data_IF_024281112004
#
_entry.id   IF_024281112004
#
_cell.length_a   1.000
_cell.length_b   1.000
_cell.length_c   1.000
_cell.angle_alpha   90.00
_cell.angle_beta   90.00
_cell.angle_gamma   90.00
#
_symmetry.space_group_name_H-M   'P 1'
#
loop_
_entity.id
_entity.type
_entity.pdbx_description
1 polymer ?
#
# COMPACT_ATOMS: atom_id res chain seq x y z
N UNK A 1 63.71 8.85 17.65
CA UNK A 1 63.14 10.03 17.28
C UNK A 1 61.47 9.39 16.56
N UNK A 2 60.94 9.53 18.18
CA UNK A 2 59.74 9.14 17.47
C UNK A 2 58.53 10.90 17.82
N UNK A 3 58.29 10.40 16.22
CA UNK A 3 57.15 11.61 15.70
C UNK A 3 55.84 11.32 16.81
N UNK A 4 55.81 12.37 17.76
CA UNK A 4 54.73 13.09 18.31
C UNK A 4 53.64 13.55 18.04
N UNK A 5 52.72 12.95 16.74
CA UNK A 5 51.84 13.34 16.09
C UNK A 5 50.88 13.67 16.99
N UNK A 6 50.37 15.02 16.55
CA UNK A 6 49.77 16.26 17.72
C UNK A 6 48.46 16.03 17.44
N UNK A 7 48.12 15.78 19.21
CA UNK A 7 46.39 15.44 19.44
C UNK A 7 45.69 16.75 18.97
N UNK A 8 46.10 17.74 18.55
CA UNK A 8 45.54 18.50 17.66
C UNK A 8 45.11 18.20 16.59
N UNK A 9 45.82 17.47 15.65
CA UNK A 9 45.59 16.73 14.37
C UNK A 9 44.04 16.18 14.06
N UNK A 10 44.27 15.27 15.45
CA UNK A 10 43.56 13.88 15.11
C UNK A 10 41.87 14.80 15.71
N UNK A 11 41.79 15.76 16.28
CA UNK A 11 40.93 16.66 16.89
C UNK A 11 40.03 17.55 15.79
N UNK A 12 41.48 18.48 14.89
CA UNK A 12 40.58 18.78 13.51
C UNK A 12 39.99 17.98 12.90
N UNK A 13 40.78 16.36 12.64
CA UNK A 13 39.74 15.65 11.99
C UNK A 13 38.61 15.11 12.14
N UNK A 14 38.57 14.59 13.34
CA UNK A 14 37.45 14.36 14.01
C UNK A 14 36.15 15.51 13.95
N UNK A 15 36.81 16.70 14.16
CA UNK A 15 36.00 17.89 13.92
C UNK A 15 35.11 18.14 12.11
N UNK A 16 36.28 17.54 11.12
CA UNK A 16 35.63 17.93 10.54
C UNK A 16 34.79 16.98 10.02
N UNK A 17 34.87 15.35 9.84
CA UNK A 17 34.19 14.54 9.78
C UNK A 17 32.75 14.88 10.67
N UNK A 18 32.86 15.22 11.57
CA UNK A 18 31.26 15.71 12.49
C UNK A 18 30.98 16.81 11.77
N UNK A 19 31.04 17.32 11.21
CA UNK A 19 30.86 18.12 10.63
C UNK A 19 30.30 18.41 9.38
N UNK A 20 30.67 17.20 8.80
CA UNK A 20 30.27 16.45 7.05
C UNK A 20 29.51 15.91 7.61
N UNK A 21 29.48 15.08 8.50
CA UNK A 21 28.25 14.04 8.58
C UNK A 21 26.77 14.34 9.72
N UNK A 22 27.15 15.80 10.30
CA UNK A 22 25.96 16.79 10.12
C UNK A 22 24.93 17.30 9.17
N UNK A 23 26.34 18.11 8.06
CA UNK A 23 25.39 18.29 7.32
C UNK A 23 25.26 17.62 5.87
N UNK A 24 26.11 16.11 5.88
CA UNK A 24 25.17 15.35 4.73
C UNK A 24 23.27 15.07 6.07
N UNK A 25 23.68 14.35 7.02
CA UNK A 25 22.28 14.50 7.99
C UNK A 25 21.12 15.63 7.53
N UNK A 26 21.85 16.97 7.75
CA UNK A 26 20.89 17.69 7.45
C UNK A 26 20.40 18.03 6.02
N UNK A 27 21.42 17.83 5.19
CA UNK A 27 20.39 18.12 3.50
C UNK A 27 19.84 16.28 3.34
N UNK A 28 20.31 15.07 3.48
CA UNK A 28 19.36 14.21 3.54
C UNK A 28 18.02 13.85 3.84
N UNK A 29 17.65 14.91 5.11
CA UNK A 29 16.55 15.09 5.65
C UNK A 29 15.85 16.28 5.12
N UNK A 30 16.12 17.42 4.84
CA UNK A 30 16.01 18.42 4.02
C UNK A 30 15.13 18.02 2.42
N UNK A 31 16.48 18.02 2.11
CA UNK A 31 16.14 17.78 0.35
C UNK A 31 14.97 16.85 -0.03
N UNK A 32 13.95 17.27 -0.35
CA UNK A 32 12.60 16.59 -1.09
C UNK A 32 13.11 15.65 -1.87
N UNK A 33 12.67 14.11 -1.34
CA UNK A 33 12.57 13.08 -2.62
C UNK A 33 11.50 13.57 -3.83
N UNK A 34 12.15 13.20 -5.04
CA UNK A 34 11.12 13.85 -5.94
C UNK A 34 9.46 12.73 -5.89
N UNK A 35 8.55 13.00 -6.40
CA UNK A 35 7.49 11.97 -6.57
C UNK A 35 7.09 12.55 -7.76
N UNK A 36 7.16 13.25 -8.92
CA UNK A 36 6.88 14.09 -9.73
C UNK A 36 6.50 12.47 -11.00
N UNK A 37 7.86 11.76 -10.69
CA UNK A 37 7.30 10.68 -11.86
C UNK A 37 6.66 9.66 -11.53
N UNK A 38 5.94 9.36 -10.33
CA UNK A 38 4.57 8.85 -9.90
C UNK A 38 3.09 9.35 -10.09
N UNK A 39 2.80 9.84 -11.65
CA UNK A 39 1.56 10.07 -12.19
C UNK A 39 1.63 8.41 -12.94
N UNK A 40 0.47 8.65 -13.86
CA UNK A 40 -0.01 7.19 -14.24
C UNK A 40 0.11 7.09 -15.68
N UNK A 41 0.74 5.97 -15.79
CA UNK A 41 0.95 5.77 -17.49
C UNK A 41 -0.21 5.06 -18.31
N UNK A 42 -1.89 5.30 -17.46
CA UNK A 42 -2.67 4.25 -18.65
C UNK A 42 -2.76 3.31 -19.60
N UNK A 43 -2.83 2.84 -19.88
CA UNK A 43 -3.57 1.91 -21.36
C UNK A 43 -4.09 1.07 -20.78
N UNK A 44 -5.86 1.63 -20.88
CA UNK A 44 -6.47 0.25 -20.66
C UNK A 44 -6.68 -0.38 -21.89
N UNK A 45 -7.31 -1.59 -20.90
CA UNK A 45 -7.52 -2.71 -22.32
C UNK A 45 -9.07 -2.91 -22.71
N UNK A 46 -9.08 -2.71 -23.81
CA UNK A 46 -10.45 -1.97 -24.17
C UNK A 46 -11.19 -3.45 -24.22
N UNK A 47 -10.86 -4.56 -24.28
CA UNK A 47 -11.75 -5.61 -24.88
C UNK A 47 -10.97 -7.03 -23.45
N UNK A 48 -11.71 -7.94 -23.36
CA UNK A 48 -11.59 -9.41 -22.72
C UNK A 48 -10.50 -9.89 -23.15
N UNK A 49 -10.28 -9.76 -24.38
CA UNK A 49 -8.68 -10.54 -25.18
C UNK A 49 -7.58 -9.36 -24.92
N UNK A 50 -7.84 -8.16 -24.65
CA UNK A 50 -6.59 -7.41 -24.44
C UNK A 50 -5.97 -7.81 -22.71
N UNK A 51 -7.08 -7.83 -22.06
CA UNK A 51 -7.13 -7.81 -20.82
C UNK A 51 -5.95 -9.31 -20.08
N UNK A 52 -6.74 -10.29 -21.03
CA UNK A 52 -6.13 -11.62 -21.19
C UNK A 52 -4.69 -11.57 -21.33
N UNK A 53 -4.28 -10.94 -22.36
CA UNK A 53 -2.75 -10.62 -23.04
C UNK A 53 -2.33 -10.22 -21.69
N UNK A 54 -2.77 -8.82 -21.46
CA UNK A 54 -1.72 -8.25 -20.09
C UNK A 54 -1.75 -9.53 -18.77
N UNK A 55 -2.65 -9.89 -18.64
CA UNK A 55 -2.41 -10.85 -17.72
C UNK A 55 -1.37 -12.62 -17.98
N UNK A 56 -1.52 -12.25 -18.93
CA UNK A 56 -0.14 -13.41 -19.33
C UNK A 56 1.20 -12.60 -18.66
N UNK A 57 1.37 -11.85 -18.70
CA UNK A 57 2.47 -10.52 -18.33
C UNK A 57 2.71 -10.62 -17.29
N UNK A 58 1.13 -10.93 -15.96
CA UNK A 58 1.33 -11.05 -14.82
C UNK A 58 1.90 -12.22 -14.48
N UNK A 59 1.22 -13.21 -14.97
CA UNK A 59 2.04 -14.71 -15.12
C UNK A 59 3.37 -15.04 -15.18
N UNK A 60 3.64 -14.55 -16.14
CA UNK A 60 5.58 -14.63 -16.27
C UNK A 60 6.14 -13.80 -15.27
N UNK A 61 5.86 -13.26 -14.76
CA UNK A 61 6.38 -11.99 -13.47
C UNK A 61 6.48 -13.12 -12.43
N UNK A 62 5.41 -13.77 -12.08
CA UNK A 62 5.39 -14.78 -11.11
C UNK A 62 6.07 -15.84 -11.42
N UNK A 63 7.26 -15.59 -12.00
CA UNK A 63 8.35 -16.69 -12.46
C UNK A 63 9.34 -16.84 -10.64
N UNK A 64 8.80 -17.87 -10.20
CA UNK A 64 9.80 -17.42 -8.86
C UNK A 64 9.18 -17.56 -7.47
N UNK A 65 7.94 -16.96 -8.00
CA UNK A 65 6.91 -17.28 -6.67
C UNK A 65 6.97 -18.54 -6.38
N UNK A 66 6.57 -18.35 -4.32
CA UNK A 66 6.20 -19.53 -4.26
C UNK A 66 4.64 -19.86 -3.98
N UNK A 67 4.31 -21.32 -3.89
CA UNK A 67 2.69 -21.42 -3.80
C UNK A 67 2.02 -20.37 -2.87
N UNK A 68 0.80 -20.32 -3.53
CA UNK A 68 0.40 -18.58 -2.99
C UNK A 68 1.50 -17.67 -2.59
N UNK A 69 1.86 -17.06 -3.23
CA UNK A 69 2.89 -16.05 -3.46
C UNK A 69 2.32 -15.83 -5.29
N UNK A 70 1.87 -16.20 -6.18
CA UNK A 70 1.59 -15.97 -7.42
C UNK A 70 -0.10 -14.99 -7.50
N UNK A 71 -0.16 -14.69 -8.47
CA UNK A 71 -0.99 -13.50 -8.46
C UNK A 71 -2.07 -13.83 -8.99
N UNK A 72 -3.42 -13.98 -8.54
CA UNK A 72 -5.06 -14.10 -8.04
C UNK A 72 -5.63 -13.66 -9.51
N UNK A 73 -6.07 -14.49 -10.22
CA UNK A 73 -6.71 -14.16 -11.90
C UNK A 73 -8.06 -14.98 -11.74
N UNK A 74 -8.90 -14.60 -11.04
CA UNK A 74 -10.29 -15.58 -11.30
C UNK A 74 -11.07 -14.66 -12.26
N UNK A 75 -11.68 -15.28 -13.45
CA UNK A 75 -12.13 -14.23 -14.14
C UNK A 75 -13.68 -15.69 -14.97
N UNK A 76 -14.74 -15.57 -15.38
CA UNK A 76 -15.74 -15.73 -16.16
C UNK A 76 -15.82 -16.16 -17.40
N UNK A 77 -14.99 -15.90 -17.86
CA UNK A 77 -14.52 -16.10 -19.60
C UNK A 77 -15.02 -14.54 -20.59
N UNK A 78 -15.36 -13.90 -19.56
CA UNK A 78 -16.06 -12.19 -20.10
C UNK A 78 -16.19 -11.30 -19.19
N UNK A 79 -16.71 -10.22 -19.90
CA UNK A 79 -16.61 -9.24 -18.84
C UNK A 79 -17.51 -8.97 -18.16
N UNK A 80 -17.05 -8.84 -16.72
CA UNK A 80 -18.80 -8.82 -15.84
C UNK A 80 -19.11 -7.22 -15.30
N UNK A 81 -20.39 -7.00 -14.59
CA UNK A 81 -20.39 -5.62 -14.53
C UNK A 81 -19.13 -5.17 -13.45
N UNK A 82 -18.71 -5.60 -12.55
CA UNK A 82 -18.22 -5.27 -11.97
C UNK A 82 -16.55 -5.99 -11.87
N UNK A 83 -15.63 -5.14 -11.76
CA UNK A 83 -14.33 -6.47 -11.77
C UNK A 83 -13.22 -5.27 -10.32
N UNK A 84 -12.95 -6.38 -9.61
CA UNK A 84 -12.23 -5.94 -8.40
C UNK A 84 -10.63 -6.09 -8.61
N UNK A 85 -9.52 -4.98 -8.03
CA UNK A 85 -8.13 -5.10 -8.14
C UNK A 85 -8.12 -5.02 -6.36
N UNK A 86 -7.52 -6.12 -5.85
CA UNK A 86 -6.80 -6.12 -4.61
C UNK A 86 -5.70 -5.64 -4.06
N UNK A 87 -5.16 -4.84 -3.56
CA UNK A 87 -4.12 -4.66 -3.42
C UNK A 87 -3.42 -5.46 -2.22
N UNK A 88 -2.50 -6.21 -1.61
CA UNK A 88 -1.81 -7.01 -0.60
C UNK A 88 -1.09 -6.05 0.59
N UNK A 89 -0.75 -6.25 1.45
CA UNK A 89 0.26 -5.64 2.29
C UNK A 89 1.25 -5.66 1.97
N UNK A 90 2.52 -4.95 2.87
CA UNK A 90 4.02 -5.00 2.83
C UNK A 90 4.46 -6.37 3.29
N UNK A 91 3.88 -6.92 4.07
CA UNK A 91 4.63 -8.07 4.49
C UNK A 91 4.28 -9.19 4.35
N UNK A 92 2.94 -9.13 2.99
CA UNK A 92 2.19 -10.00 2.64
C UNK A 92 1.87 -11.16 0.85
N UNK A 93 1.16 -11.81 0.41
CA UNK A 93 1.39 -11.77 -0.53
C UNK A 93 -0.06 -11.83 -1.00
N UNK A 94 -0.52 -12.56 -2.47
CA UNK A 94 -2.09 -12.35 -2.96
C UNK A 94 -2.95 -13.69 -2.09
N UNK A 95 -2.21 -14.19 -1.36
CA UNK A 95 -2.98 -15.21 -0.81
C UNK A 95 -3.58 -14.67 0.51
N UNK A 96 -3.15 -13.00 1.14
CA UNK A 96 -4.18 -12.29 2.00
C UNK A 96 -5.21 -12.13 1.83
N UNK A 97 -5.47 -11.98 0.41
CA UNK A 97 -6.85 -11.84 -0.21
C UNK A 97 -7.87 -13.00 -0.84
N UNK A 98 -7.11 -14.51 -0.94
CA UNK A 98 -7.35 -15.26 -1.38
C UNK A 98 -9.15 -15.74 -1.12
N UNK A 99 -9.18 -15.45 0.22
CA UNK A 99 -10.67 -16.10 0.62
C UNK A 99 -11.93 -15.06 0.03
N UNK A 100 -11.74 -13.60 0.22
CA UNK A 100 -12.12 -12.54 -0.20
C UNK A 100 -12.25 -12.52 -1.78
N UNK A 101 -11.02 -13.18 -2.86
CA UNK A 101 -11.57 -13.11 -4.27
C UNK A 101 -11.89 -14.24 -4.61
N UNK A 102 -12.07 -15.39 -3.80
CA UNK A 102 -13.10 -16.37 -3.97
C UNK A 102 -14.65 -16.12 -3.91
N UNK A 103 -15.11 -14.97 -2.79
CA UNK A 103 -16.64 -14.84 -2.14
C UNK A 103 -16.99 -13.94 -3.50
N UNK A 104 -15.90 -13.25 -3.96
CA UNK A 104 -16.67 -12.09 -4.83
C UNK A 104 -16.42 -12.91 -6.54
N UNK A 105 -15.68 -14.01 -6.37
CA UNK A 105 -15.78 -14.70 -8.04
C UNK A 105 -17.15 -16.15 -7.85
N UNK A 106 -17.17 -16.30 -6.82
CA UNK A 106 -18.39 -16.90 -6.79
C UNK A 106 -19.57 -16.12 -6.31
N UNK A 107 -19.70 -15.01 -6.21
CA UNK A 107 -20.58 -13.51 -6.68
C UNK A 107 -20.78 -13.31 -8.21
N UNK A 108 -20.29 -13.76 -9.11
CA UNK A 108 -20.40 -13.67 -10.40
C UNK A 108 -19.62 -12.49 -11.10
N UNK A 109 -18.95 -11.92 -10.21
CA UNK A 109 -17.59 -10.71 -10.70
C UNK A 109 -16.16 -11.49 -10.98
N UNK A 110 -15.47 -10.85 -11.88
CA UNK A 110 -13.87 -11.17 -12.08
C UNK A 110 -13.08 -10.12 -10.83
N UNK A 111 -11.68 -10.92 -10.14
CA UNK A 111 -10.96 -10.33 -9.44
C UNK A 111 -9.92 -10.71 -10.34
N UNK A 112 -9.04 -9.71 -9.64
CA UNK A 112 -7.55 -9.78 -9.76
C UNK A 112 -6.66 -9.23 -8.68
N UNK A 113 -6.03 -10.11 -7.91
CA UNK A 113 -4.78 -9.79 -6.88
C UNK A 113 -3.10 -9.99 -7.59
N UNK A 114 -2.72 -8.99 -7.90
CA UNK A 114 -1.71 -8.52 -8.00
C UNK A 114 -0.58 -9.01 -7.10
N UNK A 115 0.63 -10.11 -7.61
CA UNK A 115 1.61 -10.13 -6.74
C UNK A 115 2.58 -8.66 -6.63
N UNK A 116 3.14 -8.19 -5.73
CA UNK A 116 3.27 -6.75 -5.81
C UNK A 116 5.26 -7.29 -6.08
N UNK A 117 5.76 -5.95 -6.44
CA UNK A 117 7.14 -6.67 -6.76
C UNK A 117 8.12 -6.80 -5.38
N UNK A 118 8.81 -7.79 -5.24
CA UNK A 118 9.20 -8.86 -4.73
C UNK A 118 9.38 -9.27 -3.31
N UNK A 119 7.15 -9.29 -3.46
CA UNK A 119 6.46 -10.04 -2.64
C UNK A 119 6.98 -11.56 -3.23
N UNK A 120 5.78 -12.73 -2.16
CA UNK A 120 5.71 -13.68 -2.75
C UNK A 120 7.09 -14.53 -3.04
N UNK A 121 7.73 -14.49 -2.73
CA UNK A 121 9.23 -14.95 -3.52
C UNK A 121 9.84 -16.38 -2.70
N UNK A 122 10.24 -17.93 -3.66
CA UNK A 122 11.14 -18.16 -2.24
C UNK A 122 12.07 -17.78 -1.67
N UNK A 123 12.41 -17.97 -0.05
CA UNK A 123 13.39 -17.19 0.38
C UNK A 123 13.51 -16.17 0.96
N UNK A 124 12.70 -14.73 0.80
CA UNK A 124 12.90 -13.58 0.28
C UNK A 124 12.93 -13.33 1.70
N UNK A 125 13.61 -12.77 2.30
CA UNK A 125 13.84 -12.03 3.89
C UNK A 125 13.63 -10.40 3.53
N UNK A 126 13.50 -9.86 4.82
CA UNK A 126 12.86 -8.26 4.59
C UNK A 126 14.16 -7.37 3.46
N UNK A 127 15.45 -7.97 3.54
CA UNK A 127 16.37 -6.97 2.51
C UNK A 127 15.79 -7.02 0.66
N UNK A 128 14.99 -7.97 0.87
CA UNK A 128 14.55 -7.77 -0.60
C UNK A 128 13.58 -6.84 -1.10
N UNK A 129 12.86 -6.79 -0.03
CA UNK A 129 11.84 -5.08 -0.14
C UNK A 129 12.37 -3.81 0.09
N UNK A 130 13.42 -3.96 0.59
CA UNK A 130 14.68 -2.87 -0.09
C UNK A 130 14.78 -2.78 -1.91
N UNK A 131 14.38 -3.58 -2.48
CA UNK A 131 14.55 -3.53 -3.55
C UNK A 131 13.48 -2.81 -4.65
N UNK A 132 12.41 -2.84 -3.95
CA UNK A 132 10.86 -2.49 -4.20
C UNK A 132 11.25 -0.65 -4.06
N UNK A 133 10.58 0.06 -5.12
CA UNK A 133 10.43 1.53 -5.78
C UNK A 133 8.51 1.62 -5.75
N UNK A 134 8.51 2.69 -5.61
CA UNK A 134 7.42 3.56 -5.60
C UNK A 134 6.81 3.75 -7.29
N UNK A 135 7.79 3.61 -7.88
CA UNK A 135 7.47 3.72 -9.44
C UNK A 135 7.22 2.34 -9.50
N UNK A 136 7.70 0.69 -9.26
CA UNK A 136 7.37 -0.41 -9.66
C UNK A 136 5.79 -0.78 -8.57
N UNK A 137 6.00 -0.34 -7.96
CA UNK A 137 4.43 -0.43 -7.11
C UNK A 137 3.10 0.61 -8.01
N UNK A 138 4.00 1.98 -8.35
CA UNK A 138 2.75 2.25 -9.36
C UNK A 138 2.61 1.61 -10.55
N UNK A 139 3.42 1.28 -10.97
CA UNK A 139 3.27 0.11 -12.60
C UNK A 139 2.85 -0.65 -12.20
N UNK A 140 2.98 -1.57 -10.92
CA UNK A 140 1.75 -2.56 -10.79
C UNK A 140 0.90 -2.16 -10.68
N UNK A 141 0.08 -1.13 -9.98
CA UNK A 141 -1.06 -0.61 -9.79
C UNK A 141 -1.74 -0.36 -11.28
N UNK A 142 -0.88 0.72 -12.38
CA UNK A 142 -1.25 0.73 -13.18
C UNK A 142 -1.60 0.22 -14.40
N UNK A 143 -0.61 -1.22 -13.97
CA UNK A 143 -1.00 -2.50 -15.03
C UNK A 143 -2.31 -2.89 -14.33
N UNK A 144 -2.49 -3.32 -13.44
CA UNK A 144 -3.52 -4.04 -12.92
C UNK A 144 -4.95 -3.45 -13.50
N UNK A 145 -5.13 -2.04 -13.16
CA UNK A 145 -5.78 -1.54 -13.66
C UNK A 145 -6.50 -1.29 -14.73
N UNK A 146 -5.10 -1.25 -16.18
CA UNK A 146 -5.41 -1.50 -17.52
C UNK A 146 -5.75 -2.62 -17.36
N UNK A 147 -5.65 -3.96 -16.91
CA UNK A 147 -6.16 -4.94 -17.18
C UNK A 147 -7.46 -5.54 -16.73
N UNK A 148 -8.01 -4.65 -15.78
CA UNK A 148 -9.13 -4.99 -14.95
C UNK A 148 -10.09 -4.10 -15.54
N UNK A 149 -9.74 -2.98 -16.62
CA UNK A 149 -10.71 -2.29 -17.51
C UNK A 149 -11.58 -3.14 -18.76
N UNK A 150 -10.63 -3.95 -19.24
CA UNK A 150 -11.19 -5.12 -19.84
C UNK A 150 -11.67 -6.62 -19.37
N UNK A 151 -11.66 -6.33 -18.34
CA UNK A 151 -12.25 -7.35 -17.45
C UNK A 151 -13.68 -7.01 -17.04
N UNK A 152 -13.92 -5.92 -16.60
CA UNK A 152 -15.34 -5.45 -16.00
C UNK A 152 -15.78 -3.96 -17.00
N UNK A 153 -16.78 -3.60 -16.83
CA UNK A 153 -17.76 -2.82 -16.72
C UNK A 153 -17.21 -1.47 -15.75
N UNK A 154 -17.15 -1.76 -14.93
CA UNK A 154 -16.72 -0.72 -13.68
C UNK A 154 -15.53 -1.03 -12.98
N UNK A 155 -14.55 -0.49 -12.33
CA UNK A 155 -13.39 -0.85 -11.83
C UNK A 155 -13.58 -0.64 -10.29
N UNK A 156 -13.67 -1.74 -9.50
CA UNK A 156 -13.53 -1.08 -7.79
C UNK A 156 -12.31 -2.18 -7.34
N UNK A 157 -11.99 -1.16 -6.63
CA UNK A 157 -10.16 -1.43 -5.81
C UNK A 157 -10.65 -1.28 -4.60
N UNK A 158 -9.46 -2.51 -3.60
CA UNK A 158 -9.29 -2.53 -2.78
C UNK A 158 -7.88 -2.77 -1.85
N UNK A 159 -7.34 -1.94 -1.30
CA UNK A 159 -5.90 -2.34 -0.39
C UNK A 159 -5.95 -2.02 0.98
N UNK A 160 -4.86 -2.93 1.28
CA UNK A 160 -4.67 -2.51 2.87
C UNK A 160 -3.40 -2.42 2.95
N UNK A 161 -2.84 -1.50 3.76
CA UNK A 161 -1.68 -1.28 4.31
C UNK A 161 -1.18 -0.53 2.79
N UNK A 162 0.29 -1.30 2.80
CA UNK A 162 1.09 -0.71 1.64
C UNK A 162 0.20 -0.75 0.29
N UNK A 163 -0.76 -1.75 0.30
CA UNK A 163 -1.67 -1.56 -1.00
C UNK A 163 -2.96 -0.58 -0.95
N UNK A 164 -3.04 -0.57 0.35
CA UNK A 164 -4.02 0.74 1.22
C UNK A 164 -3.60 2.36 0.16
N UNK A 165 -2.14 2.14 0.28
CA UNK A 165 -1.80 3.25 -0.73
C UNK A 165 -1.61 3.26 -2.30
N UNK A 166 -1.60 1.88 -2.72
CA UNK A 166 -1.82 1.87 -3.99
C UNK A 166 -3.39 2.31 -4.09
N UNK A 167 -4.18 1.07 -3.45
CA UNK A 167 -5.57 1.91 -3.72
C UNK A 167 -5.76 3.75 -3.80
N UNK A 168 -5.29 3.90 -2.50
CA UNK A 168 -4.92 5.59 -2.88
C UNK A 168 -4.50 6.33 -4.25
N UNK A 169 -3.30 5.71 -4.62
CA UNK A 169 -2.44 6.34 -5.79
C UNK A 169 -3.77 5.94 -6.73
N UNK A 170 -4.33 4.86 -6.98
CA UNK A 170 -5.23 4.62 -7.39
C UNK A 170 -6.22 5.30 -7.77
N UNK A 171 -6.83 5.99 -6.82
CA UNK A 171 -8.30 7.04 -6.33
C UNK A 171 -8.21 7.91 -6.35
N UNK A 172 -6.92 8.34 -5.99
CA UNK A 172 -6.02 9.69 -7.43
C UNK A 172 -5.98 9.98 -8.38
N UNK A 173 -5.45 8.99 -9.07
CA UNK A 173 -4.82 9.43 -10.45
C UNK A 173 -5.73 8.38 -11.43
N UNK A 174 -6.57 7.53 -11.62
CA UNK A 174 -6.91 6.49 -12.15
C UNK A 174 -8.79 7.21 -12.32
N UNK A 175 -8.88 7.86 -13.02
CA UNK A 175 -10.24 7.51 -13.76
C UNK A 175 -11.23 6.28 -14.30
N UNK A 176 -10.72 5.07 -14.36
CA UNK A 176 -11.23 4.06 -14.62
C UNK A 176 -11.83 3.40 -13.29
N UNK A 177 -11.09 3.58 -12.36
CA UNK A 177 -11.82 3.22 -10.79
C UNK A 177 -12.85 4.00 -10.62
N UNK A 178 -14.28 3.32 -10.34
CA UNK A 178 -15.16 3.96 -9.91
C UNK A 178 -15.01 4.37 -8.46
N UNK A 179 -14.91 3.03 -7.85
CA UNK A 179 -14.52 3.00 -6.11
C UNK A 179 -13.43 2.48 -5.67
N UNK A 180 -13.03 3.27 -4.64
CA UNK A 180 -11.19 2.64 -3.76
C UNK A 180 -12.01 2.25 -2.20
N UNK A 181 -11.59 1.12 -1.89
CA UNK A 181 -11.89 0.83 -0.49
C UNK A 181 -10.61 0.98 -0.24
N UNK A 182 -10.02 1.58 0.93
CA UNK A 182 -9.25 2.06 1.26
C UNK A 182 -9.04 1.77 2.93
N UNK A 183 -8.20 0.36 3.13
CA UNK A 183 -8.26 -0.37 4.57
C UNK A 183 -6.46 0.15 5.36
N UNK A 184 -6.53 0.81 6.41
CA UNK A 184 -5.22 1.09 7.22
C UNK A 184 -4.42 1.66 6.49
N UNK A 185 -4.69 2.65 5.23
CA UNK A 185 -3.27 2.74 4.68
C UNK A 185 -1.97 3.46 5.12
N UNK A 186 -0.85 2.60 4.97
CA UNK A 186 0.30 3.22 5.50
C UNK A 186 1.13 4.47 4.82
N UNK A 187 0.46 5.71 5.39
CA UNK A 187 0.69 7.08 4.93
C UNK A 187 1.68 7.74 5.30
N UNK A 188 1.94 6.74 6.66
CA UNK A 188 3.00 7.25 7.69
C UNK A 188 3.44 6.43 8.62
N UNK A 189 4.10 6.40 9.64
CA UNK A 189 4.22 5.38 10.47
C UNK A 189 3.34 6.09 11.78
N UNK A 190 3.47 5.20 12.74
CA UNK A 190 2.84 5.23 13.54
C UNK A 190 3.41 6.33 14.91
N UNK A 191 3.03 7.11 15.59
CA UNK A 191 3.44 7.71 16.72
C UNK A 191 4.96 8.60 15.82
N UNK A 192 4.99 8.95 14.57
CA UNK A 192 5.57 9.88 13.84
C UNK A 192 4.83 11.32 13.14
N UNK A 193 5.03 12.18 14.21
CA UNK A 193 4.11 13.21 13.28
C UNK A 193 4.18 13.33 12.17
N UNK A 194 2.79 13.83 11.13
CA UNK A 194 2.98 14.34 10.12
C UNK A 194 3.89 14.72 9.13
N UNK A 195 4.12 16.14 10.10
CA UNK A 195 5.58 16.79 9.52
C UNK A 195 6.81 16.28 9.86
N UNK A 196 7.20 14.87 10.40
CA UNK A 196 8.26 14.10 10.62
C UNK A 196 8.63 13.25 9.99
N UNK A 197 7.22 13.17 8.83
CA UNK A 197 7.06 11.50 8.50
C UNK A 197 8.32 12.27 6.79
N UNK A 198 7.94 13.32 6.27
CA UNK A 198 8.66 13.19 4.98
C UNK A 198 10.77 13.33 5.17
N UNK A 199 10.92 14.14 6.38
CA UNK A 199 12.25 13.79 6.63
C UNK A 199 12.56 12.80 7.03
N UNK A 200 12.01 11.82 7.92
CA UNK A 200 12.32 10.18 8.11
C UNK A 200 12.12 9.52 6.21
N UNK A 201 11.03 9.25 5.39
CA UNK A 201 11.28 9.34 4.53
C UNK A 201 12.76 9.28 3.57
N UNK A 202 12.99 10.82 3.54
CA UNK A 202 14.46 11.45 3.17
C UNK A 202 15.13 10.61 3.45
N UNK A 203 15.51 10.54 4.62
CA UNK A 203 16.69 9.99 5.67
C UNK A 203 16.63 8.09 4.68
N UNK A 204 15.45 7.55 5.31
CA UNK A 204 15.34 6.10 5.17
C UNK A 204 15.61 6.03 3.62
N UNK A 205 15.55 6.66 2.45
CA UNK A 205 16.10 6.44 1.35
C UNK A 205 17.06 6.82 0.80
N UNK A 206 18.33 7.52 1.70
CA UNK A 206 19.17 8.24 1.32
C UNK A 206 20.42 7.31 2.35
N UNK A 207 20.07 6.73 3.34
CA UNK A 207 21.06 5.90 4.39
C UNK A 207 21.31 4.41 3.52
N UNK A 208 21.98 3.98 3.65
CA UNK A 208 22.13 2.33 3.79
C UNK A 208 21.24 1.62 4.04
N UNK A 209 20.50 0.93 3.63
CA UNK A 209 19.62 -0.23 4.19
C UNK A 209 19.17 -0.78 4.89
N UNK A 210 19.05 -0.82 5.97
CA UNK A 210 18.82 -1.07 6.85
C UNK A 210 17.23 -2.58 7.48
N UNK A 211 17.50 -3.61 7.57
CA UNK A 211 16.74 -4.55 7.34
C UNK A 211 16.47 -5.12 8.36
N UNK A 212 15.09 -5.46 9.12
CA UNK A 212 15.03 -6.12 10.30
C UNK A 212 14.15 -8.01 9.64
N UNK A 213 14.93 -8.72 9.76
CA UNK A 213 14.14 -10.31 9.52
C UNK A 213 13.59 -10.81 11.12
N UNK A 214 12.38 -11.15 10.97
CA UNK A 214 11.42 -11.69 12.03
C UNK A 214 12.14 -13.17 12.01
N UNK A 215 11.42 -13.95 12.70
CA UNK A 215 11.41 -15.59 12.47
C UNK A 215 10.64 -15.71 10.92
N UNK A 216 11.16 -16.56 10.43
CA UNK A 216 10.51 -17.80 9.41
C UNK A 216 9.11 -17.84 9.32
N UNK A 217 8.01 -17.97 8.55
CA UNK A 217 6.69 -18.47 8.77
C UNK A 217 7.04 -19.31 8.22
N UNK A 218 7.14 -20.71 8.71
CA UNK A 218 7.34 -22.02 7.97
C UNK A 218 5.79 -22.13 7.47
N UNK A 219 4.62 -21.91 7.98
CA UNK A 219 3.37 -22.17 7.61
C UNK A 219 3.01 -21.32 6.53
N UNK A 220 3.71 -20.40 6.10
CA UNK A 220 3.23 -19.16 5.36
C UNK A 220 4.57 -18.96 4.71
N UNK A 221 5.27 -19.57 3.83
CA UNK A 221 6.46 -19.21 3.00
C UNK A 221 6.19 -18.13 1.77
N UNK A 222 4.88 -17.97 1.79
CA UNK A 222 4.65 -16.67 0.95
C UNK A 222 4.31 -15.28 1.48
N UNK A 223 5.06 -15.19 2.72
CA UNK A 223 5.02 -13.79 3.52
C UNK A 223 6.23 -13.52 3.32
N UNK A 224 6.76 -12.23 3.47
CA UNK A 224 7.82 -11.70 4.07
C UNK A 224 7.57 -10.91 5.14
N UNK A 225 8.51 -11.90 6.56
CA UNK A 225 8.75 -11.20 7.89
C UNK A 225 9.42 -10.64 7.90
N UNK A 226 9.37 -9.10 8.10
CA UNK A 226 9.71 -8.19 8.34
C UNK A 226 10.40 -7.03 7.47
N UNK A 227 10.92 -5.73 7.88
CA UNK A 227 11.24 -4.77 7.03
C UNK A 227 12.11 -4.13 6.93
N UNK A 228 12.61 -3.30 5.94
CA UNK A 228 13.51 -2.57 5.75
C UNK A 228 13.23 -1.29 5.56
N UNK A 229 14.26 -0.48 5.65
CA UNK A 229 14.38 0.91 5.76
C UNK A 229 13.44 1.79 4.41
N UNK A 230 14.22 1.06 3.50
CA UNK A 230 14.42 1.78 1.62
C UNK A 230 13.23 1.01 1.29
N UNK A 231 12.78 -0.52 1.70
CA UNK A 231 11.18 -0.88 1.49
C UNK A 231 9.96 0.47 1.96
N UNK A 232 9.97 0.80 3.18
CA UNK A 232 9.22 1.67 4.46
C UNK A 232 9.38 3.08 3.50
N UNK A 233 10.69 3.61 3.36
CA UNK A 233 10.80 4.83 2.76
C UNK A 233 9.78 4.94 1.15
N UNK A 234 9.83 3.82 0.23
CA UNK A 234 9.40 4.00 -1.16
C UNK A 234 8.11 3.63 -0.73
N UNK A 235 7.74 3.03 0.47
CA UNK A 235 5.84 3.66 0.21
C UNK A 235 5.48 4.70 0.99
N UNK A 236 6.29 4.98 1.79
CA UNK A 236 6.09 6.36 2.55
C UNK A 236 6.44 7.44 0.79
N UNK A 237 6.91 7.51 0.00
CA UNK A 237 7.32 8.13 -1.17
C UNK A 237 5.86 7.86 -1.92
N UNK A 238 5.59 6.88 -2.31
CA UNK A 238 4.06 6.67 -3.11
C UNK A 238 2.85 7.43 -1.99
N UNK A 239 2.64 7.23 -0.95
CA UNK A 239 1.75 7.74 -0.16
C UNK A 239 1.99 9.41 0.12
N UNK A 240 3.36 9.85 -0.18
CA UNK A 240 3.42 11.51 -0.46
C UNK A 240 3.09 12.13 -1.27
N UNK A 241 3.52 10.77 -3.08
CA UNK A 241 2.55 11.90 -4.56
C UNK A 241 1.05 11.44 -4.09
N UNK A 242 0.87 10.70 -3.15
CA UNK A 242 -0.95 10.97 -3.37
C UNK A 242 -1.16 11.89 -2.56
N UNK A 243 -0.65 12.59 -1.41
CA UNK A 243 -0.98 13.78 -0.67
C UNK A 243 -1.03 14.85 -1.39
N UNK A 244 0.09 14.62 -1.93
CA UNK A 244 0.45 16.41 -3.05
C UNK A 244 -0.55 16.32 -3.91
N UNK A 245 -1.04 15.09 -4.74
CA UNK A 245 -1.98 15.48 -5.24
C UNK A 245 -3.52 15.81 -4.87
N UNK A 246 -3.55 15.09 -3.65
CA UNK A 246 -4.96 15.48 -3.21
C UNK A 246 -5.12 16.88 -2.23
N UNK A 247 -4.01 17.51 -1.57
CA UNK A 247 -4.01 18.93 -1.75
C UNK A 247 -4.74 19.80 -2.63
N UNK A 248 -4.23 19.30 -4.06
CA UNK A 248 -4.14 20.40 -5.52
C UNK A 248 -5.46 19.87 -6.41
N UNK A 249 -5.75 18.72 -6.39
CA UNK A 249 -6.62 18.19 -7.16
C UNK A 249 -7.94 16.98 -6.89
N UNK A 250 -8.34 17.22 -7.04
CA UNK A 250 -9.64 16.00 -6.83
C UNK A 250 -9.11 15.30 -7.38
N UNK A 251 -9.62 13.88 -6.57
CA UNK A 251 -9.69 12.70 -6.90
C UNK A 251 -10.16 12.04 -8.16
N UNK A 252 -9.87 11.02 -9.09
CA UNK A 252 -10.26 10.73 -10.36
C UNK A 252 -11.58 9.43 -9.47
N UNK A 253 -11.28 9.10 -8.82
CA UNK A 253 -12.43 7.87 -8.70
C UNK A 253 -13.22 8.42 -7.86
N UNK A 254 -15.08 8.28 -8.30
CA UNK A 254 -15.93 8.90 -7.68
C UNK A 254 -16.73 8.84 -6.73
N UNK A 255 -15.74 7.60 -5.97
CA UNK A 255 -16.81 7.09 -4.09
C UNK A 255 -15.38 6.44 -3.58
N UNK A 256 -15.13 7.22 -2.39
CA UNK A 256 -13.86 6.89 -1.75
C UNK A 256 -14.33 6.48 -0.69
N UNK A 257 -13.63 5.19 0.00
CA UNK A 257 -14.54 4.69 1.32
C UNK A 257 -13.47 3.79 2.08
N UNK A 258 -12.55 5.14 3.26
CA UNK A 258 -11.89 5.11 3.46
C UNK A 258 -11.41 3.73 5.48
N UNK A 259 -11.26 2.80 5.38
CA UNK A 259 -11.30 1.74 6.68
C UNK A 259 -10.41 1.54 7.28
N UNK A 260 -10.83 2.52 8.96
CA UNK A 260 -9.75 2.36 10.11
C UNK A 260 -10.31 1.28 11.05
N UNK A 261 -9.15 1.11 11.74
CA UNK A 261 -9.12 0.71 12.93
C UNK A 261 -9.06 1.06 14.19
N UNK A 262 -9.46 1.13 15.09
CA UNK A 262 -9.55 2.29 16.21
C UNK A 262 -8.32 1.53 17.56
N UNK A 263 -7.76 0.06 17.00
CA UNK A 263 -6.99 -0.30 17.63
C UNK A 263 -4.83 -0.31 16.96
N UNK A 264 -5.49 0.39 15.60
CA UNK A 264 -4.16 0.28 14.66
C UNK A 264 -2.92 0.62 15.06
N UNK A 265 -2.24 0.52 15.78
CA UNK A 265 -0.73 1.00 16.18
C UNK A 265 0.24 0.67 15.28
N UNK A 266 0.23 0.53 14.00
CA UNK A 266 0.89 0.41 12.99
C UNK A 266 1.15 1.47 12.10
N UNK A 267 -0.27 1.89 11.87
CA UNK A 267 -0.19 3.21 10.87
C UNK A 267 -0.50 4.63 11.26
N UNK A 268 0.03 5.38 11.23
CA UNK A 268 -0.47 7.16 11.37
C UNK A 268 -1.83 7.29 10.76
N UNK A 269 -2.85 7.59 11.76
CA UNK A 269 -3.52 7.57 12.06
C UNK A 269 -4.19 8.77 11.70
N UNK A 270 -3.27 10.09 11.72
CA UNK A 270 -3.82 11.53 11.47
C UNK A 270 -3.42 11.60 9.74
N UNK A 271 -2.13 10.99 9.69
CA UNK A 271 -2.53 10.92 7.98
C UNK A 271 -3.14 10.52 6.97
N UNK A 272 -3.88 9.39 7.50
CA UNK A 272 -5.38 9.48 7.14
C UNK A 272 -6.21 9.85 6.99
N UNK A 273 -6.72 10.51 8.38
CA UNK A 273 -7.57 11.90 8.35
C UNK A 273 -6.86 13.19 7.76
N UNK A 274 -6.06 13.69 7.44
CA UNK A 274 -5.72 14.44 6.69
C UNK A 274 -6.07 14.33 5.12
N UNK A 275 -5.51 12.98 4.58
CA UNK A 275 -5.70 12.57 3.13
C UNK A 275 -7.10 13.15 2.99
N UNK A 276 -8.09 11.92 3.89
CA UNK A 276 -9.47 11.96 3.74
C UNK A 276 -10.12 13.44 3.71
N UNK A 277 -9.76 13.88 4.21
CA UNK A 277 -9.52 15.48 4.15
C UNK A 277 -9.56 16.55 3.30
N UNK A 278 -8.42 16.21 2.60
CA UNK A 278 -8.11 16.74 1.59
C UNK A 278 -8.68 16.53 0.51
N UNK A 279 -8.75 15.64 0.31
CA UNK A 279 -9.45 15.00 -1.14
C UNK A 279 -11.31 15.69 -0.57
N UNK A 280 -11.64 15.62 0.66
CA UNK A 280 -13.12 16.03 0.81
C UNK A 280 -13.00 17.60 0.56
N UNK A 281 -11.73 18.71 0.72
CA UNK A 281 -12.22 19.97 0.41
C UNK A 281 -12.14 20.15 -1.03
N UNK A 282 -11.40 19.57 -1.41
CA UNK A 282 -11.41 19.52 -2.94
C UNK A 282 -12.80 18.36 -4.25
N UNK A 283 -13.61 18.46 -3.40
CA UNK A 283 -14.88 18.31 -4.33
C UNK A 283 -14.88 16.49 -3.88
N UNK A 284 -13.97 15.43 -3.40
CA UNK A 284 -14.00 14.25 -3.18
C UNK A 284 -15.15 13.61 -2.60
N UNK A 285 -15.62 12.59 -3.01
CA UNK A 285 -16.68 12.09 -2.49
C UNK A 285 -16.20 10.96 -1.41
N UNK A 286 -16.06 11.46 -0.07
CA UNK A 286 -15.20 10.39 1.13
C UNK A 286 -16.02 10.30 2.16
N UNK A 287 -16.04 8.61 2.41
CA UNK A 287 -16.75 8.23 3.58
C UNK A 287 -15.45 7.38 4.15
N UNK A 288 -15.58 8.16 5.94
CA UNK A 288 -14.55 6.87 6.30
C UNK A 288 -15.32 5.93 7.28
N UNK A 289 -14.89 5.01 7.78
CA UNK A 289 -15.58 3.70 8.30
C UNK A 289 -14.30 3.22 9.87
N UNK A 290 -15.05 3.43 10.93
CA UNK A 290 -14.01 2.77 11.85
C UNK A 290 -14.16 1.53 12.86
N UNK A 291 -13.67 0.27 12.38
CA UNK A 291 -13.97 -0.47 13.40
C UNK A 291 -13.74 -0.19 15.00
N UNK A 292 -14.79 -0.54 15.77
CA UNK A 292 -14.42 -0.16 17.16
C UNK A 292 -13.50 -1.17 18.32
N UNK A 293 -12.82 -0.15 18.84
CA UNK A 293 -11.93 -0.68 19.70
C UNK A 293 -12.20 -1.83 20.66
N UNK A 294 -13.52 -2.24 20.54
CA UNK A 294 -13.79 -3.71 21.76
C UNK A 294 -13.40 -4.60 20.78
N UNK A 295 -13.67 -4.73 18.92
CA UNK A 295 -12.90 -5.91 18.53
C UNK A 295 -11.68 -6.34 18.79
N UNK A 296 -10.76 -5.36 18.92
CA UNK A 296 -9.59 -5.90 19.22
C UNK A 296 -8.95 -6.63 18.11
N UNK A 297 -9.63 -6.19 16.75
CA UNK A 297 -8.99 -6.07 15.72
C UNK A 297 -7.48 -5.77 15.28
N UNK A 298 -6.53 -6.98 14.52
CA UNK A 298 -4.95 -6.40 14.75
C UNK A 298 -4.91 -5.64 13.07
N UNK A 299 -3.44 -4.57 12.93
CA UNK A 299 -3.90 -4.16 11.42
C UNK A 299 -3.96 -4.88 10.48
N UNK A 300 -3.83 -6.46 9.82
CA UNK A 300 -4.50 -7.01 9.05
C UNK A 300 -5.96 -7.56 9.74
N UNK A 301 -6.53 -6.84 9.36
CA UNK A 301 -8.39 -7.30 8.66
C UNK A 301 -8.66 -8.11 8.05
N UNK A 302 -7.84 -8.25 6.80
CA UNK A 302 -8.09 -9.02 5.62
C UNK A 302 -8.31 -10.50 5.79
N UNK A 303 -6.90 -10.88 6.03
CA UNK A 303 -6.05 -12.37 5.92
C UNK A 303 -7.09 -12.93 7.03
N UNK A 304 -7.56 -13.92 6.47
CA UNK A 304 -8.40 -15.00 7.15
C UNK A 304 -7.12 -16.09 8.42
N UNK A 305 -5.89 -16.10 8.14
CA UNK A 305 -4.71 -16.82 8.49
C UNK A 305 -4.20 -16.13 9.54
N UNK A 306 -4.43 -14.77 9.87
CA UNK A 306 -3.97 -13.87 10.92
C UNK A 306 -4.93 -14.26 12.26
N UNK A 307 -3.85 -14.54 13.26
CA UNK A 307 -4.26 -15.32 14.47
C UNK A 307 -5.29 -14.55 15.14
N UNK A 308 -5.42 -12.96 14.92
CA UNK A 308 -6.06 -12.12 15.78
C UNK A 308 -7.28 -11.48 14.83
N UNK A 309 -7.20 -12.32 13.64
CA UNK A 309 -8.22 -11.38 12.40
C UNK A 309 -9.66 -12.06 13.00
N UNK A 310 -10.46 -11.22 12.24
CA UNK A 310 -11.55 -11.96 12.57
C UNK A 310 -12.64 -11.57 10.95
N UNK A 311 -12.66 -12.33 10.33
CA UNK A 311 -13.16 -12.09 8.99
C UNK A 311 -14.69 -12.40 8.89
N UNK A 312 -15.44 -13.15 9.62
CA UNK A 312 -16.50 -13.18 9.91
C UNK A 312 -17.04 -11.32 10.47
N UNK A 313 -16.42 -10.80 10.80
CA UNK A 313 -17.21 -9.31 11.50
C UNK A 313 -16.26 -8.32 9.91
N UNK A 314 -15.07 -8.75 9.50
CA UNK A 314 -14.43 -8.01 8.57
C UNK A 314 -15.28 -7.87 6.95
N UNK A 315 -15.61 -9.02 6.61
CA UNK A 315 -16.06 -9.41 5.92
C UNK A 315 -17.10 -8.90 5.34
N UNK A 316 -18.52 -9.30 6.16
CA UNK A 316 -19.17 -8.38 5.79
C UNK A 316 -19.44 -7.10 5.43
N UNK A 317 -18.53 -6.46 6.57
CA UNK A 317 -18.12 -4.53 5.95
C UNK A 317 -17.72 -4.24 4.60
N UNK A 318 -16.67 -5.12 4.12
CA UNK A 318 -15.89 -5.18 3.09
C UNK A 318 -16.85 -5.14 1.82
N UNK A 319 -17.55 -6.39 2.04
CA UNK A 319 -18.41 -6.86 1.06
C UNK A 319 -19.53 -5.56 0.57
N UNK A 320 -20.19 -5.22 1.84
CA UNK A 320 -21.28 -3.90 1.59
C UNK A 320 -20.23 -2.75 1.12
N UNK A 321 -19.22 -2.28 1.13
CA UNK A 321 -18.48 -1.71 0.37
C UNK A 321 -17.98 -1.45 -0.96
N UNK A 322 -17.66 -2.60 -1.01
CA UNK A 322 -17.07 -2.83 -2.15
C UNK A 322 -18.17 -2.81 -2.69
N UNK A 323 -19.58 -3.26 -2.95
CA UNK A 323 -20.89 -3.40 -3.70
C UNK A 323 -21.36 -1.86 -3.55
N UNK A 324 -21.06 -0.99 -3.30
CA UNK A 324 -20.74 0.57 -2.88
C UNK A 324 -22.51 0.74 -1.64
N UNK A 325 -22.50 -0.06 -1.00
CA UNK A 325 -23.75 -0.25 0.32
C UNK A 325 -22.57 0.53 1.30
N UNK A 326 -23.66 0.71 2.74
CA UNK A 326 -23.97 0.90 3.65
C UNK A 326 -23.18 0.02 4.89
N UNK A 327 -22.23 -0.49 5.46
CA UNK A 327 -22.57 -1.83 5.98
C UNK A 327 -23.48 -1.33 7.23
N UNK A 328 -24.26 -2.31 7.50
CA UNK A 328 -25.20 -2.88 8.41
C UNK A 328 -24.84 -2.35 9.56
N UNK A 329 -26.18 -1.60 10.49
CA UNK A 329 -25.85 -1.63 11.92
C UNK A 329 -25.35 -2.67 12.64
N UNK A 330 -24.65 -2.90 13.81
CA UNK A 330 -24.28 -3.91 14.54
C UNK A 330 -23.14 -4.85 14.02
N UNK A 331 -22.28 -4.05 13.05
CA UNK A 331 -20.89 -4.75 12.59
C UNK A 331 -20.04 -4.53 12.94
N UNK A 332 -20.26 -3.58 14.44
CA UNK A 332 -18.94 -3.49 15.02
C UNK A 332 -17.91 -2.25 14.40
N UNK A 333 -18.91 -1.40 12.98
CA UNK A 333 -17.92 -0.58 12.52
C UNK A 333 -18.97 0.43 12.41
N UNK A 334 -18.61 1.59 12.75
CA UNK A 334 -19.15 3.33 12.40
C UNK A 334 -18.33 4.03 11.23
N UNK A 335 -19.42 5.07 10.73
CA UNK A 335 -19.19 5.96 9.85
C UNK A 335 -18.27 6.91 10.62
N UNK A 336 -17.26 7.81 10.40
CA UNK A 336 -16.82 8.91 11.27
C UNK A 336 -16.27 9.71 10.05
N UNK A 337 -16.25 10.70 10.71
CA UNK A 337 -15.54 11.97 10.03
C UNK A 337 -14.05 12.31 10.40
N UNK A 338 -13.23 12.52 8.94
CA UNK A 338 -11.68 12.65 9.61
C UNK A 338 -11.63 13.53 10.18
N UNK A 339 -10.69 13.54 11.24
CA UNK A 339 -10.46 15.09 12.17
C UNK A 339 -9.61 15.68 11.18
N UNK A 340 -9.42 17.26 11.18
CA UNK A 340 -9.18 18.30 10.45
C UNK A 340 -7.85 18.94 11.07
#
# INVERSE_FOLDING_TARGET
MGRVRSKRQVVSVFGVLWRAAVLYLVVATAIPTSVGSLGPHSKPARDYDAAMRLAQAFRRADSGAVSGGESIILVHSHRTPLVFVLFHGLTNSPRQFRKLADTLYAGGDNVFVPRLPDHGLRGATADVLGNMTAESLRDVADAAIDLASGLGDTVVVLGVSLGGNMASWAAQFRPEVLRAVIVSPALGVSHVSTSAETPMMNLALRMPNYSKNDSPDTLRPDRTKGWSTRGVGQMLRLGTAVRRAADKHAPAARDIRVVVNAKDATVNRDAIDELAADWSAVGGRVSMFEFADSLRLPHDIVDPDEATGNTSVTYPVFLSLLYGSTPAAGLGVRAVRGKR
#
